data_IF_636632784585
#
_entry.id   IF_636632784585
#
_cell.length_a   1.000
_cell.length_b   1.000
_cell.length_c   1.000
_cell.angle_alpha   90.00
_cell.angle_beta   90.00
_cell.angle_gamma   90.00
#
_symmetry.space_group_name_H-M   'P 1'
#
loop_
_entity.id
_entity.type
_entity.pdbx_description
1 polymer ?
#
# COMPACT_ATOMS: atom_id res chain seq x y z
N UNK A 1 17.89 -39.25 -52.30
CA UNK A 1 18.14 -38.56 -51.12
C UNK A 1 19.13 -39.01 -50.51
N UNK A 2 20.86 -38.79 -51.10
CA UNK A 2 21.84 -39.30 -50.19
C UNK A 2 22.01 -39.19 -48.77
N UNK A 3 22.18 -40.35 -48.03
CA UNK A 3 22.18 -40.29 -46.19
C UNK A 3 22.85 -39.61 -45.94
N UNK A 4 22.52 -38.21 -45.31
CA UNK A 4 23.34 -37.20 -44.34
C UNK A 4 24.80 -37.88 -43.71
N UNK A 5 26.13 -36.98 -43.82
CA UNK A 5 27.57 -37.53 -43.09
C UNK A 5 26.71 -38.16 -41.57
N UNK A 6 27.28 -39.24 -41.12
CA UNK A 6 27.02 -39.53 -39.81
C UNK A 6 27.51 -38.12 -38.98
N UNK A 7 28.76 -37.71 -38.99
CA UNK A 7 28.83 -36.49 -38.47
C UNK A 7 27.88 -35.29 -37.77
N UNK A 8 27.54 -34.63 -39.10
CA UNK A 8 26.01 -34.31 -38.98
C UNK A 8 25.00 -34.89 -38.36
N UNK A 9 24.32 -35.78 -38.31
CA UNK A 9 23.31 -36.48 -37.69
C UNK A 9 23.70 -36.50 -36.67
N UNK A 10 24.72 -37.02 -36.34
CA UNK A 10 25.49 -36.69 -34.48
C UNK A 10 25.14 -35.36 -34.10
N UNK A 11 25.13 -34.44 -34.42
CA UNK A 11 25.46 -32.74 -33.98
C UNK A 11 24.14 -32.38 -34.13
N UNK A 12 22.81 -32.92 -34.91
CA UNK A 12 22.01 -32.22 -34.68
C UNK A 12 21.07 -33.16 -33.61
N UNK A 13 22.02 -34.75 -33.53
CA UNK A 13 20.79 -35.51 -32.12
C UNK A 13 21.15 -34.74 -31.04
N UNK A 14 22.59 -34.27 -30.80
CA UNK A 14 22.89 -33.47 -29.58
C UNK A 14 22.16 -32.25 -29.44
N UNK A 15 22.15 -31.39 -30.42
CA UNK A 15 21.34 -30.43 -30.65
C UNK A 15 20.39 -30.56 -30.16
N UNK A 16 19.14 -31.17 -30.41
CA UNK A 16 17.94 -31.56 -30.27
C UNK A 16 17.53 -32.15 -29.01
N UNK A 17 18.16 -32.68 -28.48
CA UNK A 17 18.60 -33.48 -26.95
C UNK A 17 18.78 -32.35 -26.19
N UNK A 18 19.19 -31.43 -26.12
CA UNK A 18 19.43 -30.40 -25.61
C UNK A 18 18.64 -29.11 -25.57
N UNK A 19 18.04 -29.30 -26.71
CA UNK A 19 16.96 -28.38 -26.66
C UNK A 19 15.49 -28.96 -26.33
N UNK A 20 15.24 -30.07 -26.18
CA UNK A 20 14.61 -30.42 -25.31
C UNK A 20 14.80 -30.59 -24.23
N UNK A 21 15.69 -30.73 -23.29
CA UNK A 21 16.09 -30.88 -22.08
C UNK A 21 15.74 -29.72 -21.26
N UNK A 22 16.24 -28.08 -22.30
CA UNK A 22 16.08 -27.15 -21.56
C UNK A 22 14.94 -26.50 -21.55
N UNK A 23 13.83 -27.24 -22.27
CA UNK A 23 12.28 -26.80 -22.36
C UNK A 23 11.54 -28.07 -21.54
N UNK A 24 11.84 -29.01 -21.36
CA UNK A 24 11.56 -29.79 -20.15
C UNK A 24 11.81 -29.13 -18.41
N UNK A 25 13.02 -28.48 -18.32
CA UNK A 25 13.37 -27.85 -17.15
C UNK A 25 12.89 -26.77 -16.94
N UNK A 26 12.50 -26.11 -17.93
CA UNK A 26 11.50 -24.35 -18.09
C UNK A 26 10.11 -25.12 -17.84
N UNK A 27 9.28 -26.10 -18.29
CA UNK A 27 8.12 -26.52 -17.82
C UNK A 27 7.97 -26.84 -16.74
N UNK A 28 8.92 -27.73 -16.37
CA UNK A 28 8.79 -27.95 -14.78
C UNK A 28 9.01 -27.11 -13.83
N UNK A 29 9.98 -26.02 -14.29
CA UNK A 29 10.10 -24.78 -13.17
C UNK A 29 8.54 -23.89 -13.06
N UNK A 30 8.50 -23.89 -14.11
CA UNK A 30 6.84 -23.06 -15.10
C UNK A 30 5.96 -23.79 -13.98
N UNK A 31 5.36 -25.29 -14.11
CA UNK A 31 4.82 -25.80 -13.51
C UNK A 31 4.74 -26.01 -12.10
N UNK A 32 6.28 -25.72 -11.22
CA UNK A 32 6.16 -26.08 -9.91
C UNK A 32 6.13 -24.69 -9.08
N UNK A 33 6.25 -23.75 -10.03
CA UNK A 33 5.77 -22.36 -9.52
C UNK A 33 4.92 -22.10 -9.37
N UNK A 34 3.58 -22.41 -10.05
CA UNK A 34 2.36 -22.16 -10.35
C UNK A 34 1.87 -23.11 -10.21
N UNK A 35 2.06 -24.35 -9.66
CA UNK A 35 1.57 -25.74 -8.55
C UNK A 35 1.90 -25.75 -7.01
N UNK A 36 3.10 -25.02 -7.02
CA UNK A 36 3.43 -24.85 -5.54
C UNK A 36 1.81 -24.41 -4.89
N UNK A 37 1.47 -24.87 -4.12
CA UNK A 37 0.52 -24.42 -3.28
C UNK A 37 0.81 -23.86 -2.16
N UNK A 38 0.62 -22.47 -1.43
CA UNK A 38 0.47 -22.10 -0.14
C UNK A 38 0.18 -23.09 0.58
N UNK A 39 1.26 -24.13 0.99
CA UNK A 39 1.32 -25.31 1.75
C UNK A 39 1.60 -24.88 2.98
N UNK A 40 2.55 -23.77 2.79
CA UNK A 40 3.02 -23.62 4.69
C UNK A 40 2.26 -22.73 5.52
N UNK A 41 1.06 -23.01 5.59
CA UNK A 41 0.73 -22.85 7.37
C UNK A 41 -0.60 -23.34 7.65
N UNK A 42 -0.46 -24.86 8.23
CA UNK A 42 -1.25 -25.07 9.04
C UNK A 42 -0.55 -25.76 10.18
N UNK A 43 -0.45 -24.76 11.16
CA UNK A 43 -0.30 -25.16 12.33
C UNK A 43 -1.63 -26.15 13.15
N UNK A 44 -1.38 -27.62 13.13
CA UNK A 44 -1.87 -28.30 14.22
C UNK A 44 -2.10 -27.60 15.61
N UNK A 45 -2.81 -26.76 15.86
CA UNK A 45 -3.31 -26.74 17.68
C UNK A 45 -4.81 -27.47 18.02
N UNK A 46 -4.38 -28.11 18.69
CA UNK A 46 -5.59 -28.81 19.70
C UNK A 46 -5.99 -27.84 20.78
N UNK A 47 -7.10 -27.64 20.97
CA UNK A 47 -8.60 -27.22 21.57
C UNK A 47 -7.75 -26.96 22.86
N UNK A 48 -7.54 -26.27 23.89
CA UNK A 48 -7.40 -25.97 25.25
C UNK A 48 -8.75 -24.79 25.35
N UNK A 49 -9.76 -25.46 25.63
CA UNK A 49 -10.92 -24.52 26.26
C UNK A 49 -10.79 -23.57 27.63
N UNK A 50 -11.05 -22.16 27.54
CA UNK A 50 -11.07 -21.18 28.92
C UNK A 50 -11.10 -20.01 28.42
N UNK A 51 -12.94 -20.00 28.44
CA UNK A 51 -13.21 -18.15 28.58
C UNK A 51 -12.69 -17.53 29.52
N UNK A 52 -12.16 -16.63 29.30
CA UNK A 52 -11.93 -15.85 29.98
C UNK A 52 -12.61 -14.05 29.21
N UNK A 53 -13.48 -13.42 30.31
CA UNK A 53 -14.17 -12.27 30.10
C UNK A 53 -13.56 -10.88 29.87
N UNK A 54 -13.89 -10.20 28.82
CA UNK A 54 -13.54 -9.43 28.75
C UNK A 54 -14.50 -7.86 28.48
N UNK A 55 -14.50 -7.64 29.93
CA UNK A 55 -14.93 -5.90 29.63
C UNK A 55 -14.42 -5.28 28.42
N UNK A 56 -15.30 -4.45 27.48
CA UNK A 56 -15.03 -3.75 26.40
C UNK A 56 -15.47 -2.50 26.22
N UNK A 57 -14.62 -1.12 27.11
CA UNK A 57 -15.85 0.37 26.72
C UNK A 57 -15.44 0.77 25.39
N UNK A 58 -15.29 -0.03 24.73
CA UNK A 58 -15.18 0.43 22.99
C UNK A 58 -16.61 1.30 22.73
N UNK A 59 -16.65 2.88 22.34
CA UNK A 59 -17.72 3.20 21.89
C UNK A 59 -18.40 2.45 20.53
N UNK A 60 -19.96 1.98 21.24
CA UNK A 60 -20.74 1.84 20.31
C UNK A 60 -20.97 2.54 19.05
N UNK A 61 -20.56 3.55 18.59
CA UNK A 61 -20.47 4.33 17.66
C UNK A 61 -19.26 4.64 17.67
N UNK A 62 -18.33 3.91 16.52
CA UNK A 62 -16.74 5.00 16.31
C UNK A 62 -16.95 5.96 15.18
N UNK A 63 -17.77 6.12 14.12
CA UNK A 63 -17.83 6.97 13.17
C UNK A 63 -18.57 8.26 14.41
N UNK A 64 -19.22 8.22 15.12
CA UNK A 64 -19.97 9.46 16.00
C UNK A 64 -18.55 9.98 16.87
N UNK A 65 -17.93 8.88 17.01
CA UNK A 65 -16.74 9.38 18.25
C UNK A 65 -16.12 9.76 17.49
N UNK A 66 -15.09 9.54 16.12
CA UNK A 66 -14.64 10.56 15.64
C UNK A 66 -15.06 11.28 15.33
N UNK A 67 -16.24 11.91 14.74
CA UNK A 67 -16.68 13.24 13.81
C UNK A 67 -16.75 13.94 14.93
N UNK A 68 -16.80 13.51 16.33
CA UNK A 68 -17.35 14.72 17.45
C UNK A 68 -16.02 15.39 17.67
N UNK A 69 -14.58 14.21 17.99
CA UNK A 69 -13.31 14.01 19.08
C UNK A 69 -12.95 15.18 17.89
N UNK A 70 -11.51 16.17 18.66
CA UNK A 70 -10.53 16.88 18.08
C UNK A 70 -9.71 16.86 19.08
N UNK A 71 -8.31 16.85 18.47
CA UNK A 71 -7.43 16.82 18.91
C UNK A 71 -5.98 17.62 17.65
N UNK A 72 -5.27 18.47 18.92
CA UNK A 72 -4.32 19.28 17.93
C UNK A 72 -3.01 18.29 17.65
N UNK A 73 -2.58 18.12 16.78
CA UNK A 73 -1.11 17.79 16.05
C UNK A 73 -0.50 18.51 15.63
N UNK A 74 0.75 18.63 15.72
CA UNK A 74 1.75 19.64 15.58
C UNK A 74 2.71 18.66 14.48
N UNK A 75 2.43 18.51 13.27
CA UNK A 75 3.06 18.43 12.08
C UNK A 75 4.52 18.94 12.34
N UNK A 76 5.53 19.50 13.12
CA UNK A 76 6.38 19.58 12.79
C UNK A 76 7.10 19.63 11.52
N UNK A 77 7.10 21.05 10.98
CA UNK A 77 8.49 21.34 9.85
C UNK A 77 9.67 21.23 10.13
N UNK A 78 10.12 20.05 10.37
CA UNK A 78 11.85 20.05 10.54
C UNK A 78 12.24 18.61 10.95
N UNK A 79 11.21 17.80 11.05
CA UNK A 79 10.58 16.14 11.49
C UNK A 79 11.06 15.75 9.76
N UNK A 80 12.12 15.72 9.40
CA UNK A 80 12.25 15.50 8.16
C UNK A 80 12.49 13.86 7.95
N UNK A 81 11.90 13.20 8.32
CA UNK A 81 11.93 11.48 8.36
C UNK A 81 10.67 11.43 7.92
N UNK A 82 9.67 12.08 7.93
CA UNK A 82 8.76 11.73 6.71
C UNK A 82 8.72 12.19 5.24
N UNK A 83 9.86 13.34 5.32
CA UNK A 83 9.98 14.47 4.28
C UNK A 83 11.48 13.68 3.47
N UNK A 84 12.59 12.36 4.11
CA UNK A 84 13.70 12.84 3.92
C UNK A 84 14.35 12.43 2.48
N UNK A 85 14.74 13.54 2.15
CA UNK A 85 15.46 13.32 0.46
C UNK A 85 16.39 12.54 0.02
N UNK A 86 17.02 11.10 0.82
CA UNK A 86 17.59 10.28 0.27
C UNK A 86 16.98 9.23 0.36
N UNK A 87 15.98 9.33 -0.95
CA UNK A 87 15.56 7.79 -1.61
C UNK A 87 15.90 6.81 -1.88
N UNK A 88 17.47 6.87 -1.48
CA UNK A 88 18.40 5.58 -1.85
C UNK A 88 19.06 5.20 -0.63
N UNK A 89 19.08 6.33 0.39
CA UNK A 89 19.35 5.42 1.72
C UNK A 89 18.30 4.41 2.27
N UNK A 90 17.04 4.19 2.17
CA UNK A 90 15.76 3.77 2.63
C UNK A 90 16.14 3.88 4.12
N UNK A 91 16.31 4.64 4.55
CA UNK A 91 16.74 4.62 6.32
C UNK A 91 15.01 5.03 6.83
N UNK A 92 14.52 5.66 6.23
CA UNK A 92 12.89 6.21 6.75
C UNK A 92 12.14 4.93 5.95
N UNK A 93 12.15 3.83 5.66
CA UNK A 93 10.81 3.08 4.73
C UNK A 93 10.38 2.70 6.22
N UNK A 94 10.84 2.35 7.31
CA UNK A 94 10.47 1.83 8.69
C UNK A 94 8.97 2.68 8.94
N UNK A 95 9.56 3.68 9.09
CA UNK A 95 8.58 5.09 9.43
C UNK A 95 7.02 4.66 8.32
N UNK A 96 7.09 4.31 7.15
CA UNK A 96 5.82 3.91 5.98
C UNK A 96 5.05 3.05 6.02
N UNK A 97 6.51 1.60 6.25
CA UNK A 97 5.94 0.33 6.32
C UNK A 97 5.16 -0.19 7.47
N UNK A 98 5.84 0.00 8.87
CA UNK A 98 6.15 -0.23 9.82
C UNK A 98 5.11 0.31 10.86
N UNK A 99 5.38 1.96 10.97
CA UNK A 99 5.19 2.35 11.98
C UNK A 99 3.73 3.39 11.84
N UNK A 100 3.67 3.24 10.46
CA UNK A 100 2.32 4.02 9.75
C UNK A 100 0.87 3.39 10.16
N UNK A 101 0.99 2.37 10.44
CA UNK A 101 -0.31 1.06 10.68
C UNK A 101 -0.02 0.78 11.95
N UNK A 102 -1.32 0.57 13.35
CA UNK A 102 -1.51 -0.20 13.98
C UNK A 102 -0.84 -1.54 13.66
N UNK A 103 -0.18 -2.53 14.68
CA UNK A 103 -0.20 -3.97 14.46
C UNK A 103 -0.79 -5.08 13.80
N UNK A 104 -2.03 -4.40 13.74
CA UNK A 104 -3.07 -5.58 13.12
C UNK A 104 -3.65 -4.77 11.64
N UNK A 105 -2.46 -3.60 11.35
CA UNK A 105 -2.94 -3.73 9.91
C UNK A 105 -4.14 -2.46 9.82
N UNK A 106 -4.38 -1.72 10.42
CA UNK A 106 -5.76 -1.20 10.91
C UNK A 106 -7.03 -1.60 10.53
N UNK A 107 -7.20 -2.86 11.18
CA UNK A 107 -8.23 -3.74 10.64
C UNK A 107 -9.41 -4.00 12.40
N UNK A 108 -10.37 -3.78 12.35
CA UNK A 108 -11.52 -4.56 13.25
C UNK A 108 -12.36 -5.34 13.05
N UNK A 109 -11.54 -6.02 14.12
CA UNK A 109 -12.06 -7.60 14.11
C UNK A 109 -13.08 -7.80 15.11
N UNK A 110 -13.97 -8.43 14.31
CA UNK A 110 -16.34 -8.55 14.94
C UNK A 110 -15.46 -10.23 15.61
N UNK A 111 -16.45 -9.38 16.68
CA UNK A 111 -16.31 -10.76 17.68
C UNK A 111 -17.22 -11.66 17.22
N UNK A 112 -17.73 -11.76 16.44
CA UNK A 112 -18.40 -12.87 15.99
C UNK A 112 -19.63 -12.94 14.36
N UNK A 113 -18.74 -13.55 13.47
CA UNK A 113 -18.66 -14.11 12.41
C UNK A 113 -19.91 -14.78 12.14
N UNK A 114 -21.07 -15.43 10.94
CA UNK A 114 -22.09 -16.23 11.31
C UNK A 114 -21.83 -17.26 11.04
N UNK A 115 -20.33 -17.55 10.94
CA UNK A 115 -19.62 -18.74 10.10
C UNK A 115 -18.13 -19.18 10.73
N UNK A 116 -17.85 -18.32 11.85
CA UNK A 116 -16.92 -18.75 12.80
C UNK A 116 -15.61 -18.47 11.99
N UNK A 117 -15.75 -18.08 11.39
CA UNK A 117 -14.23 -16.98 11.04
C UNK A 117 -13.83 -15.38 10.92
N UNK A 118 -13.38 -15.03 12.01
CA UNK A 118 -13.11 -13.99 12.21
C UNK A 118 -13.40 -12.69 11.36
N UNK A 119 -14.30 -12.30 11.06
CA UNK A 119 -14.77 -11.09 10.11
C UNK A 119 -13.65 -9.91 10.28
N UNK A 120 -12.90 -9.06 9.29
CA UNK A 120 -12.18 -8.51 9.86
C UNK A 120 -12.59 -7.30 8.48
N UNK A 121 -12.74 -5.75 9.23
CA UNK A 121 -13.57 -4.53 8.55
C UNK A 121 -12.31 -3.64 8.63
N UNK A 122 -11.76 -3.43 7.42
CA UNK A 122 -11.00 -2.38 7.08
C UNK A 122 -11.35 -1.36 8.21
N UNK A 123 -10.85 -0.13 8.31
CA UNK A 123 -10.96 1.09 8.10
C UNK A 123 -9.99 2.07 6.94
N UNK A 124 -10.75 3.02 6.66
CA UNK A 124 -10.36 3.42 5.25
C UNK A 124 -9.54 4.48 6.06
N UNK A 125 -9.12 4.96 6.79
CA UNK A 125 -7.81 6.32 7.28
C UNK A 125 -6.76 4.94 7.15
N UNK A 126 -6.69 3.76 7.54
CA UNK A 126 -5.82 3.55 6.99
C UNK A 126 -5.41 2.35 6.32
N UNK A 127 -6.40 2.16 5.51
CA UNK A 127 -6.40 1.95 3.96
C UNK A 127 -5.43 2.88 2.95
N UNK A 128 -5.89 4.15 3.31
CA UNK A 128 -5.06 5.19 2.37
C UNK A 128 -4.40 5.46 2.69
N UNK A 129 -3.44 5.53 4.18
CA UNK A 129 -2.11 5.66 4.31
C UNK A 129 -1.41 4.23 3.89
N UNK A 130 -2.11 3.05 3.42
CA UNK A 130 -0.84 1.98 3.20
C UNK A 130 -0.81 2.35 1.55
N UNK A 131 -2.03 2.80 1.19
CA UNK A 131 -1.48 3.01 -0.40
C UNK A 131 -1.10 4.59 -0.75
N UNK A 132 -0.67 5.17 -0.07
CA UNK A 132 0.19 6.34 -0.30
C UNK A 132 1.53 5.35 -0.04
N UNK A 133 1.62 4.85 1.57
CA UNK A 133 3.21 3.95 1.47
C UNK A 133 3.34 3.36 -0.17
N UNK A 134 2.78 2.44 -0.66
CA UNK A 134 2.88 1.53 -1.80
C UNK A 134 3.18 2.15 -2.63
N UNK A 135 2.48 3.77 -3.16
CA UNK A 135 2.85 4.86 -4.54
C UNK A 135 4.08 5.12 -4.07
N UNK A 136 5.06 5.63 -2.88
CA UNK A 136 6.02 5.76 -2.52
C UNK A 136 7.13 4.74 -2.76
N UNK A 137 6.74 3.97 -2.36
CA UNK A 137 7.74 2.70 -2.39
C UNK A 137 7.58 2.37 -3.92
N UNK A 138 6.59 2.51 -4.66
CA UNK A 138 6.59 2.47 -6.43
C UNK A 138 7.74 2.80 -7.19
N UNK A 139 7.66 4.83 -6.21
CA UNK A 139 8.44 5.60 -6.71
C UNK A 139 9.58 5.49 -6.76
N UNK A 140 10.32 5.53 -5.12
CA UNK A 140 11.54 5.07 -4.91
C UNK A 140 12.28 3.88 -6.18
N UNK A 141 11.07 2.62 -6.07
CA UNK A 141 11.68 1.77 -7.53
C UNK A 141 11.97 2.30 -8.74
N UNK A 142 11.03 3.16 -9.37
CA UNK A 142 11.51 3.84 -10.18
C UNK A 142 12.52 4.13 -10.56
N UNK A 143 12.65 5.21 -9.25
CA UNK A 143 13.87 6.45 -9.36
C UNK A 143 15.08 5.46 -9.15
N UNK A 144 15.56 4.31 -8.28
CA UNK A 144 16.20 3.50 -8.48
C UNK A 144 16.82 2.75 -9.80
N UNK A 145 15.25 2.40 -10.79
CA UNK A 145 15.53 1.87 -11.91
C UNK A 145 16.33 3.23 -13.20
N UNK A 146 16.16 4.19 -13.00
CA UNK A 146 16.50 5.18 -13.82
C UNK A 146 17.67 6.01 -12.87
N UNK A 147 18.42 5.53 -11.78
CA UNK A 147 19.52 6.44 -11.86
C UNK A 147 20.34 5.25 -12.04
N UNK A 148 21.21 6.50 -13.58
CA UNK A 148 22.55 6.03 -14.32
C UNK A 148 23.96 6.26 -13.65
N UNK A 149 24.00 6.32 -11.93
CA UNK A 149 24.66 6.44 -10.86
C UNK A 149 25.55 7.64 -11.36
N UNK A 150 25.39 8.89 -11.84
CA UNK A 150 25.60 10.18 -11.54
C UNK A 150 25.42 10.86 -10.22
N UNK A 151 26.42 12.21 -10.02
CA UNK A 151 26.47 12.43 -8.53
C UNK A 151 25.00 13.06 -8.16
N UNK A 152 24.59 12.78 -7.28
CA UNK A 152 23.25 13.29 -6.53
C UNK A 152 23.36 14.92 -6.80
N UNK A 153 23.91 15.79 -7.05
CA UNK A 153 23.98 17.32 -7.16
C UNK A 153 24.23 17.81 -8.77
N UNK A 154 23.93 16.43 -9.45
CA UNK A 154 23.88 16.64 -10.99
C UNK A 154 22.44 16.20 -11.62
N UNK A 155 21.68 15.83 -10.13
CA UNK A 155 20.56 14.83 -10.81
C UNK A 155 19.54 16.24 -11.07
N UNK A 156 19.28 16.44 -12.31
CA UNK A 156 17.69 17.60 -12.44
C UNK A 156 16.54 17.02 -12.12
N UNK A 157 16.45 15.68 -11.46
CA UNK A 157 15.04 15.37 -10.99
C UNK A 157 15.24 15.80 -9.68
N UNK A 158 16.47 15.73 -8.71
CA UNK A 158 16.14 16.34 -7.66
C UNK A 158 15.16 16.90 -7.18
N UNK A 159 15.00 17.96 -7.48
CA UNK A 159 14.28 19.25 -6.82
C UNK A 159 12.33 18.48 -7.12
N UNK A 160 11.90 17.67 -8.04
CA UNK A 160 11.06 17.60 -8.20
C UNK A 160 10.56 15.72 -7.66
N UNK A 161 12.03 14.98 -7.34
CA UNK A 161 11.68 14.36 -5.88
C UNK A 161 11.05 14.70 -4.38
N UNK A 162 12.55 15.61 -4.42
CA UNK A 162 12.22 16.21 -3.38
C UNK A 162 10.67 16.97 -3.12
N UNK A 163 10.11 17.69 -4.06
CA UNK A 163 8.73 17.68 -3.76
C UNK A 163 7.89 16.75 -3.84
N UNK A 164 7.77 16.13 -4.53
CA UNK A 164 7.08 14.97 -4.18
C UNK A 164 6.97 14.09 -2.57
N UNK A 165 7.92 14.27 -2.26
CA UNK A 165 8.23 13.65 -0.98
C UNK A 165 7.60 13.98 0.02
N UNK A 166 7.77 15.62 -0.03
CA UNK A 166 6.93 16.53 1.10
C UNK A 166 5.54 16.93 0.16
N UNK A 167 5.18 16.23 -0.39
CA UNK A 167 3.27 16.15 -1.01
C UNK A 167 3.02 14.55 -0.58
N UNK A 168 3.63 13.88 -0.35
CA UNK A 168 3.60 12.49 0.43
C UNK A 168 3.39 12.99 2.06
N UNK A 169 4.45 13.26 2.52
CA UNK A 169 4.08 13.87 3.96
C UNK A 169 3.05 14.45 4.09
N UNK A 170 2.70 15.57 3.14
CA UNK A 170 1.48 16.43 3.30
C UNK A 170 0.29 16.06 3.17
N UNK A 171 0.13 14.52 2.30
CA UNK A 171 -0.90 13.82 2.42
C UNK A 171 -1.61 13.12 3.43
N UNK A 172 -0.35 12.21 4.05
CA UNK A 172 -0.09 11.59 5.51
C UNK A 172 -1.11 12.41 6.22
N UNK A 173 -0.12 13.85 6.72
CA UNK A 173 -0.83 14.77 7.70
C UNK A 173 -2.42 14.58 7.29
N UNK A 174 -3.03 14.75 6.14
CA UNK A 174 -4.13 15.28 6.12
C UNK A 174 -5.05 13.95 6.03
N UNK A 175 -4.48 12.78 5.43
CA UNK A 175 -5.51 11.20 6.25
C UNK A 175 -5.52 11.64 7.15
N UNK A 176 -4.38 11.32 8.14
CA UNK A 176 -4.27 11.68 9.76
C UNK A 176 -5.48 12.44 10.55
N UNK A 177 -5.26 13.78 9.94
CA UNK A 177 -6.18 15.17 10.31
C UNK A 177 -7.59 14.88 9.84
N UNK A 178 -8.10 14.03 8.46
CA UNK A 178 -9.33 13.95 8.36
C UNK A 178 -9.79 12.28 9.14
N UNK A 179 -8.93 11.34 9.99
CA UNK A 179 -9.61 10.32 10.41
C UNK A 179 -10.50 9.33 9.45
N UNK A 180 -10.64 9.45 8.72
CA UNK A 180 -11.89 8.50 7.73
C UNK A 180 -12.32 7.38 8.59
N UNK A 181 -13.48 7.54 9.28
CA UNK A 181 -14.09 6.32 10.15
C UNK A 181 -15.14 5.23 9.06
N UNK A 182 -14.39 5.67 7.74
CA UNK A 182 -15.78 4.20 6.99
C UNK A 182 -15.30 3.27 7.21
N UNK A 183 -15.73 2.40 7.40
CA UNK A 183 -15.41 0.99 7.93
C UNK A 183 -15.80 0.28 6.07
N UNK A 184 -14.70 -0.44 5.79
CA UNK A 184 -14.53 -0.85 4.19
C UNK A 184 -14.80 -2.60 4.90
N UNK A 185 -15.74 -3.16 3.81
CA UNK A 185 -15.93 -4.89 3.81
C UNK A 185 -14.71 -5.42 3.10
N UNK A 186 -13.59 -6.25 3.72
CA UNK A 186 -12.49 -6.99 2.84
C UNK A 186 -13.37 -8.05 2.53
N UNK A 187 -13.24 -8.13 1.02
CA UNK A 187 -14.15 -9.09 0.71
C UNK A 187 -13.24 -10.49 -0.23
N UNK A 188 -12.36 -10.31 0.53
CA UNK A 188 -11.30 -11.41 0.29
C UNK A 188 -10.80 -11.17 -1.02
N UNK A 189 -11.06 -10.62 -2.40
CA UNK A 189 -11.07 -10.84 -3.66
C UNK A 189 -9.67 -9.50 -3.99
N UNK A 190 -9.25 -8.91 -3.11
CA UNK A 190 -8.35 -8.02 -3.53
C UNK A 190 -8.08 -7.14 -4.25
N UNK A 191 -9.37 -6.40 -4.88
CA UNK A 191 -9.88 -5.37 -5.95
C UNK A 191 -10.80 -5.12 -6.15
N UNK A 192 -11.86 -5.57 -5.07
CA UNK A 192 -12.62 -4.35 -4.52
C UNK A 192 -12.33 -3.18 -3.13
N UNK A 193 -11.27 -3.13 -2.70
CA UNK A 193 -10.83 -2.33 -1.54
C UNK A 193 -11.14 -0.89 -2.08
N UNK A 194 -11.67 0.07 -1.24
CA UNK A 194 -12.49 1.24 -1.07
C UNK A 194 -13.32 1.76 -2.19
N UNK A 195 -13.63 0.76 -3.09
CA UNK A 195 -14.79 1.62 -4.03
C UNK A 195 -16.44 1.20 -3.44
N UNK A 196 -16.86 1.92 -2.48
CA UNK A 196 -18.24 2.00 -1.86
C UNK A 196 -18.86 3.38 -1.75
N UNK A 197 -19.84 3.44 -1.56
CA UNK A 197 -20.60 4.92 -1.05
C UNK A 197 -20.03 5.75 -0.06
N UNK A 198 -20.08 6.40 0.15
CA UNK A 198 -19.04 7.49 0.47
C UNK A 198 -20.25 8.68 1.08
N UNK A 199 -20.34 9.11 2.10
CA UNK A 199 -20.71 10.13 2.45
C UNK A 199 -19.93 11.64 2.43
N UNK A 200 -19.56 12.42 1.22
CA UNK A 200 -18.33 13.56 1.71
C UNK A 200 -19.46 14.49 1.68
N UNK A 201 -18.01 15.66 2.33
CA UNK A 201 -18.14 17.36 2.15
C UNK A 201 -18.71 17.29 0.67
N UNK A 202 -19.54 18.58 0.44
CA UNK A 202 -19.42 18.72 -0.94
C UNK A 202 -18.07 20.17 -0.95
N UNK A 203 -17.28 19.44 -1.47
CA UNK A 203 -15.89 19.86 -2.36
C UNK A 203 -16.33 21.04 -3.30
N UNK A 204 -17.19 21.21 -3.71
CA UNK A 204 -17.95 22.03 -4.62
C UNK A 204 -17.74 23.18 -4.01
N UNK A 205 -18.21 23.71 -2.79
CA UNK A 205 -18.50 24.27 -2.04
C UNK A 205 -17.15 25.34 -2.41
N UNK A 206 -15.72 24.54 -2.00
CA UNK A 206 -14.78 25.40 -2.04
C UNK A 206 -14.07 25.38 -3.05
N UNK A 207 -14.46 24.41 -4.40
CA UNK A 207 -13.96 24.95 -5.52
C UNK A 207 -14.50 26.01 -6.63
N UNK A 208 -16.36 26.10 -5.94
CA UNK A 208 -16.72 27.74 -6.34
C UNK A 208 -16.34 28.96 -5.61
N UNK A 209 -15.82 28.78 -4.53
CA UNK A 209 -15.29 30.02 -3.84
C UNK A 209 -14.39 30.75 -4.41
N UNK A 210 -12.73 29.04 -4.67
CA UNK A 210 -11.95 29.62 -5.11
C UNK A 210 -11.96 30.19 -6.58
N UNK A 211 -12.63 29.72 -7.33
CA UNK A 211 -12.93 30.13 -8.45
C UNK A 211 -13.64 31.56 -8.94
N UNK A 212 -14.80 32.00 -8.18
CA UNK A 212 -15.04 33.41 -7.60
C UNK A 212 -14.09 34.10 -7.42
N UNK A 213 -13.05 33.61 -6.52
CA UNK A 213 -12.36 34.63 -5.72
C UNK A 213 -11.02 35.28 -7.17
N UNK A 214 -11.10 34.69 -8.42
CA UNK A 214 -10.45 35.77 -9.44
C UNK A 214 -11.29 36.61 -9.54
N UNK A 215 -12.20 36.80 -9.84
CA UNK A 215 -13.19 38.44 -9.98
C UNK A 215 -13.53 38.95 -9.00
N UNK A 216 -14.25 38.39 -7.37
CA UNK A 216 -14.38 38.82 -6.67
C UNK A 216 -13.35 38.72 -5.15
N UNK A 217 -12.09 39.08 -5.05
CA UNK A 217 -11.26 38.56 -4.01
C UNK A 217 -11.72 38.20 -2.56
N UNK A 218 -11.70 37.63 -1.89
CA UNK A 218 -12.15 37.21 -0.60
C UNK A 218 -11.41 38.24 0.46
N UNK A 219 -12.13 38.75 1.57
CA UNK A 219 -11.53 39.66 2.14
C UNK A 219 -10.83 38.75 3.62
N UNK A 220 -9.94 39.42 4.65
CA UNK A 220 -9.63 38.35 5.51
C UNK A 220 -10.24 37.89 6.72
N UNK A 221 -11.43 38.75 6.46
CA UNK A 221 -12.18 38.23 7.61
C UNK A 221 -13.19 37.58 7.69
N UNK A 222 -13.72 37.21 6.39
CA UNK A 222 -14.51 36.14 5.49
C UNK A 222 -13.77 34.38 5.62
N UNK A 223 -12.75 34.57 6.37
CA UNK A 223 -11.90 33.59 5.94
C UNK A 223 -12.08 32.48 7.69
N UNK A 224 -12.99 33.10 8.61
CA UNK A 224 -12.83 32.90 9.63
C UNK A 224 -13.98 31.18 10.44
#
# INVERSE_FOLDING_TARGET
MAPLPKSTTRRHTVFLLCLFSSLLVSFALFTYFMLMPFSQFTTHHRASDKSHDLDVDAPADLAGAVATSTRRVDFALGDDAYQSLDVLAHEHDHLWREDLLPPNGGYLTLARAPNDTAARLGVAMFHQLRCLAAIRSEMQRLQARAHDGAPEDQDPARQDRDRALACFDYLRQSLLCHADATIEADDGTGVAEGMGERQCRDWRILYEASTRSDDEPVLPDDLR
#
